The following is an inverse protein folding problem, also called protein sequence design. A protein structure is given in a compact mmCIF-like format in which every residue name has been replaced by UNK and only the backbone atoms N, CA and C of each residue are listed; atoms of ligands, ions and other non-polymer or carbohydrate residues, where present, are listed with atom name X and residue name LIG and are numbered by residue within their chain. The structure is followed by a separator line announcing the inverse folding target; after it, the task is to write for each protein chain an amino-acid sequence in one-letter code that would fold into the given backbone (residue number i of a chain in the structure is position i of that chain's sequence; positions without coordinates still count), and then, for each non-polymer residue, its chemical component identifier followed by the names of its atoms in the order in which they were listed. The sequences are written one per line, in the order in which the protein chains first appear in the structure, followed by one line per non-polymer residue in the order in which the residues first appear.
data_IF_584657363675
#
_entry.id   IF_584657363675
#
_cell.length_a   1.000
_cell.length_b   1.000
_cell.length_c   1.000
_cell.angle_alpha   90.00
_cell.angle_beta   90.00
_cell.angle_gamma   90.00
#
_symmetry.space_group_name_H-M   'P 1'
#
loop_
_entity.id
_entity.type
_entity.pdbx_description
1 polymer ?
#
# COMPACT_ATOMS: atom_id res chain seq x y z
N UNK A 1 33.86 27.74 -29.49
CA UNK A 1 33.59 28.53 -28.98
C UNK A 1 32.00 29.24 -28.75
N UNK A 2 31.12 28.31 -29.82
CA UNK A 2 29.88 28.68 -29.82
C UNK A 2 28.59 28.27 -29.17
N UNK A 3 29.21 27.17 -28.04
CA UNK A 3 28.02 26.16 -26.88
C UNK A 3 28.53 27.53 -25.70
N UNK A 4 29.27 27.81 -25.10
CA UNK A 4 29.73 28.97 -23.99
C UNK A 4 28.73 29.76 -23.93
N UNK A 5 28.55 30.72 -25.29
CA UNK A 5 27.64 31.53 -25.14
C UNK A 5 25.80 31.25 -25.64
N UNK A 6 25.82 29.99 -25.80
CA UNK A 6 23.75 30.10 -25.63
C UNK A 6 23.65 29.62 -23.67
N UNK A 7 24.56 29.11 -23.27
CA UNK A 7 24.74 29.15 -21.81
C UNK A 7 24.15 30.62 -21.57
N UNK A 8 25.11 31.28 -21.23
CA UNK A 8 25.32 32.96 -20.78
C UNK A 8 24.36 33.02 -21.12
N UNK A 9 23.46 33.48 -22.40
CA UNK A 9 22.07 33.97 -22.70
C UNK A 9 21.09 33.64 -22.02
N UNK A 10 21.09 31.84 -21.91
CA UNK A 10 19.74 31.17 -21.08
C UNK A 10 20.04 31.37 -19.55
N UNK A 11 21.47 31.76 -18.83
CA UNK A 11 21.37 32.15 -17.70
C UNK A 11 20.20 33.76 -17.48
N UNK A 12 21.12 34.29 -18.35
CA UNK A 12 20.76 36.29 -18.93
C UNK A 12 18.78 36.12 -18.81
N UNK A 13 18.29 35.22 -19.61
CA UNK A 13 17.22 35.40 -19.57
C UNK A 13 16.35 34.82 -18.40
N UNK A 14 16.91 33.67 -17.69
CA UNK A 14 16.03 33.06 -16.58
C UNK A 14 16.31 34.02 -15.39
N UNK A 15 17.34 34.80 -15.41
CA UNK A 15 17.41 35.71 -14.50
C UNK A 15 16.35 36.81 -14.28
N UNK A 16 16.06 36.96 -15.50
CA UNK A 16 15.73 38.41 -15.97
C UNK A 16 13.96 37.49 -16.09
N UNK A 17 13.76 36.83 -15.80
CA UNK A 17 12.15 36.22 -16.09
C UNK A 17 12.00 35.98 -14.22
N UNK A 18 13.41 35.51 -13.44
CA UNK A 18 12.78 35.54 -12.08
C UNK A 18 13.00 37.15 -11.63
N UNK A 19 13.57 37.73 -12.22
CA UNK A 19 13.33 39.35 -11.46
C UNK A 19 12.16 39.78 -11.99
N UNK A 20 11.20 39.62 -12.93
CA UNK A 20 9.96 40.28 -13.16
C UNK A 20 9.08 39.05 -13.02
N UNK A 21 9.20 38.33 -12.29
CA UNK A 21 8.23 37.39 -11.63
C UNK A 21 8.37 38.17 -10.08
N UNK A 22 9.31 37.83 -9.42
CA UNK A 22 9.48 38.96 -7.93
C UNK A 22 9.02 39.91 -7.90
N UNK A 23 8.83 40.77 -9.29
CA UNK A 23 8.48 42.24 -9.37
C UNK A 23 7.26 42.54 -9.63
N UNK A 24 6.48 41.79 -10.69
CA UNK A 24 5.02 40.97 -10.66
C UNK A 24 4.61 40.53 -9.11
N UNK A 25 5.14 39.75 -8.64
CA UNK A 25 4.23 39.51 -7.40
C UNK A 25 5.33 39.62 -6.16
N UNK A 26 5.57 40.86 -6.20
CA UNK A 26 6.58 41.25 -5.06
C UNK A 26 5.52 41.38 -3.75
N UNK A 27 3.98 41.97 -3.93
CA UNK A 27 2.88 42.03 -3.06
C UNK A 27 2.21 40.97 -3.15
N UNK A 28 2.15 39.33 -3.71
CA UNK A 28 1.76 38.57 -3.02
C UNK A 28 2.88 37.29 -2.56
N UNK A 29 4.32 37.72 -2.35
CA UNK A 29 5.00 37.16 -2.48
C UNK A 29 5.73 36.91 -0.47
N UNK A 30 5.27 38.11 -0.30
CA UNK A 30 4.99 39.01 1.44
C UNK A 30 3.85 38.10 2.16
N UNK A 31 3.06 37.91 1.64
CA UNK A 31 1.36 37.31 1.80
C UNK A 31 1.74 35.45 1.83
N UNK A 32 2.46 34.74 0.81
CA UNK A 32 2.60 33.52 0.52
C UNK A 32 4.22 33.01 1.57
N UNK A 33 4.97 33.75 1.97
CA UNK A 33 6.37 33.70 2.87
C UNK A 33 6.46 35.22 3.58
N UNK A 34 5.85 35.29 4.99
CA UNK A 34 6.17 36.09 5.93
C UNK A 34 7.14 36.24 6.84
N UNK A 35 7.81 36.93 6.28
CA UNK A 35 9.39 37.13 6.43
C UNK A 35 9.31 36.90 8.95
N UNK A 36 9.97 35.92 9.00
CA UNK A 36 10.33 35.46 10.08
C UNK A 36 11.19 36.45 10.75
N UNK A 37 10.70 37.12 11.90
CA UNK A 37 11.44 37.51 12.75
C UNK A 37 12.08 37.52 13.47
N UNK A 38 13.61 37.51 13.64
CA UNK A 38 14.69 36.93 14.50
C UNK A 38 14.21 37.37 15.50
N UNK A 39 13.75 36.81 16.43
CA UNK A 39 14.19 37.01 18.25
C UNK A 39 15.32 36.98 18.69
N UNK A 40 15.51 38.26 19.58
CA UNK A 40 17.25 38.75 19.89
C UNK A 40 17.57 37.54 20.53
N UNK A 41 18.57 36.88 20.76
CA UNK A 41 18.95 35.91 21.85
C UNK A 41 19.78 36.71 22.97
N UNK A 42 18.66 36.44 23.80
CA UNK A 42 19.26 37.06 25.29
C UNK A 42 18.84 35.85 26.25
N UNK A 43 20.45 35.39 26.78
CA UNK A 43 20.05 34.40 28.27
C UNK A 43 19.52 34.58 29.04
N UNK A 44 19.07 34.19 30.44
CA UNK A 44 18.44 34.16 31.88
C UNK A 44 16.87 34.60 31.72
N UNK A 45 16.62 33.68 32.22
CA UNK A 45 15.41 33.66 32.99
C UNK A 45 13.75 34.13 32.42
N UNK A 46 13.18 33.05 32.69
CA UNK A 46 11.55 32.95 32.14
C UNK A 46 10.95 31.59 32.07
N UNK A 47 10.68 30.73 32.86
CA UNK A 47 10.01 29.65 32.86
C UNK A 47 8.92 29.81 32.26
N UNK A 48 8.35 28.94 30.87
CA UNK A 48 7.13 28.64 30.49
C UNK A 48 6.74 27.92 30.93
N UNK A 49 5.93 27.74 31.73
CA UNK A 49 5.20 26.31 32.23
C UNK A 49 4.21 26.06 31.04
N UNK A 50 4.97 24.52 30.77
CA UNK A 50 3.90 23.70 30.06
C UNK A 50 3.06 23.56 30.79
N UNK A 51 1.45 23.87 30.22
CA UNK A 51 0.67 23.39 31.62
C UNK A 51 0.60 22.02 31.80
N UNK A 52 1.27 21.64 32.85
CA UNK A 52 1.34 19.57 33.34
C UNK A 52 0.01 19.24 33.68
N UNK A 53 -1.37 19.75 33.35
CA UNK A 53 -2.67 19.69 33.14
C UNK A 53 -2.75 19.16 31.75
N UNK A 54 -2.19 19.91 30.91
CA UNK A 54 -2.78 19.53 29.37
C UNK A 54 -1.72 18.42 28.51
N UNK A 55 -0.82 17.69 29.43
CA UNK A 55 0.17 16.20 29.41
C UNK A 55 -0.91 15.26 29.96
N UNK A 56 -1.22 15.68 31.14
CA UNK A 56 -1.78 14.81 32.00
C UNK A 56 -3.05 14.46 31.39
N UNK A 57 -3.85 15.36 30.93
CA UNK A 57 -4.84 15.39 30.25
C UNK A 57 -4.38 14.59 29.11
N UNK A 58 -3.43 14.79 28.50
CA UNK A 58 -3.51 13.59 27.35
C UNK A 58 -2.93 12.12 27.38
N UNK A 59 -1.82 11.77 28.51
CA UNK A 59 -1.60 10.98 28.98
C UNK A 59 -2.82 9.79 30.21
N UNK A 60 -4.20 10.90 30.37
CA UNK A 60 -5.31 10.44 31.02
C UNK A 60 -5.96 9.62 29.62
N UNK A 61 -6.13 10.76 28.82
CA UNK A 61 -6.66 9.96 27.66
C UNK A 61 -6.64 9.67 26.94
N UNK A 62 -5.08 9.19 26.87
CA UNK A 62 -3.96 8.56 25.87
C UNK A 62 -4.48 6.80 26.98
N UNK A 63 -4.61 7.03 27.82
CA UNK A 63 -5.06 5.88 28.99
C UNK A 63 -6.25 5.59 28.84
N UNK A 64 -7.18 6.37 28.70
CA UNK A 64 -8.86 6.22 28.74
C UNK A 64 -9.54 5.65 27.58
N UNK A 65 -8.99 5.89 26.27
CA UNK A 65 -9.00 5.15 25.20
C UNK A 65 -8.13 3.63 24.91
N UNK A 66 -7.40 3.77 25.45
CA UNK A 66 -6.91 2.70 25.89
C UNK A 66 -7.50 1.37 26.71
N UNK A 67 -8.42 1.92 27.95
CA UNK A 67 -9.22 1.48 28.79
C UNK A 67 -10.37 0.76 28.67
N UNK A 68 -11.16 1.20 27.47
CA UNK A 68 -11.95 0.32 26.82
C UNK A 68 -10.85 -0.29 26.35
N UNK A 69 -10.74 -1.70 26.85
CA UNK A 69 -10.18 -3.12 27.07
C UNK A 69 -11.10 -3.55 25.81
N UNK A 70 -11.22 -3.00 24.70
CA UNK A 70 -12.09 -4.76 23.93
C UNK A 70 -11.30 -5.50 24.21
N UNK A 71 -12.10 -6.66 24.27
CA UNK A 71 -11.42 -7.96 25.23
C UNK A 71 -10.19 -8.33 24.13
N UNK A 72 -9.16 -8.63 24.43
CA UNK A 72 -8.24 -9.41 23.97
C UNK A 72 -8.11 -10.60 22.80
N UNK A 73 -9.57 -11.03 23.27
CA UNK A 73 -10.10 -12.07 22.22
C UNK A 73 -11.10 -11.90 20.93
N UNK A 74 -11.52 -10.31 21.05
CA UNK A 74 -11.72 -9.29 19.64
C UNK A 74 -10.19 -9.61 18.55
N UNK A 75 -9.52 -9.54 18.84
CA UNK A 75 -8.28 -9.53 18.58
C UNK A 75 -8.26 -10.36 17.11
N UNK A 76 -7.91 -10.69 15.98
CA UNK A 76 -7.79 -12.02 15.19
C UNK A 76 -6.54 -12.63 15.51
N UNK A 77 -5.54 -11.38 15.59
CA UNK A 77 -3.90 -12.01 16.16
C UNK A 77 -4.29 -13.08 17.02
N UNK A 78 -3.55 -13.84 16.89
CA UNK A 78 -2.94 -15.48 18.10
C UNK A 78 -3.95 -16.12 17.89
N UNK A 79 -5.06 -15.97 17.32
CA UNK A 79 -6.41 -16.93 17.26
C UNK A 79 -5.84 -18.53 16.63
N UNK A 80 -5.85 -19.79 16.74
CA UNK A 80 -5.86 -21.24 16.33
C UNK A 80 -6.38 -21.13 15.36
N UNK A 81 -5.99 -22.55 14.61
CA UNK A 81 -6.53 -22.62 13.13
C UNK A 81 -8.04 -23.10 13.53
N UNK A 82 -8.07 -23.85 14.67
CA UNK A 82 -9.63 -24.63 15.48
C UNK A 82 -10.88 -23.16 15.48
N UNK A 83 -9.75 -21.74 16.03
CA UNK A 83 -10.74 -20.74 16.07
C UNK A 83 -11.18 -20.48 15.08
N UNK A 84 -9.93 -19.85 14.40
CA UNK A 84 -10.44 -19.65 12.48
C UNK A 84 -11.45 -20.47 12.07
N UNK A 85 -11.40 -21.43 12.12
CA UNK A 85 -12.38 -22.17 11.21
C UNK A 85 -14.16 -22.07 12.26
N UNK A 86 -13.58 -21.85 13.21
CA UNK A 86 -14.85 -22.02 14.03
C UNK A 86 -15.69 -20.53 14.00
N UNK A 87 -14.99 -19.66 13.59
CA UNK A 87 -15.49 -18.29 13.43
C UNK A 87 -15.81 -18.01 11.94
N UNK A 88 -14.84 -18.99 10.92
CA UNK A 88 -15.10 -18.20 9.39
C UNK A 88 -15.38 -19.45 8.45
N UNK A 89 -15.65 -20.38 9.27
CA UNK A 89 -15.24 -22.23 8.02
C UNK A 89 -14.12 -22.18 7.33
N UNK A 90 -14.38 -23.24 6.85
CA UNK A 90 -12.73 -23.78 5.73
C UNK A 90 -12.26 -22.76 5.19
N UNK A 91 -11.67 -22.46 4.90
CA UNK A 91 -10.90 -21.49 3.48
C UNK A 91 -10.99 -21.93 2.37
N UNK A 92 -11.45 -21.15 1.71
CA UNK A 92 -11.76 -21.20 -0.21
C UNK A 92 -10.41 -21.69 -0.99
N UNK A 93 -9.42 -21.09 -0.24
CA UNK A 93 -7.96 -21.58 -0.67
C UNK A 93 -6.87 -21.10 0.46
N UNK A 94 -5.44 -22.13 0.23
CA UNK A 94 -4.51 -21.67 0.47
C UNK A 94 -3.18 -21.16 0.36
N UNK A 95 -2.68 -20.52 -0.17
CA UNK A 95 -1.37 -19.99 -0.45
C UNK A 95 0.02 -19.48 0.32
N UNK A 96 0.62 -19.51 -0.30
CA UNK A 96 1.73 -19.51 0.01
C UNK A 96 2.15 -18.18 0.26
N UNK A 97 2.93 -17.32 1.41
CA UNK A 97 3.86 -16.45 1.25
C UNK A 97 4.95 -15.89 1.27
N UNK A 98 5.39 -15.09 0.75
CA UNK A 98 7.02 -14.60 0.55
C UNK A 98 7.13 -13.64 2.08
N UNK A 99 6.80 -13.75 3.18
CA UNK A 99 7.30 -14.24 4.89
C UNK A 99 7.41 -15.17 5.99
N UNK A 100 6.94 -16.45 4.93
CA UNK A 100 7.22 -17.94 5.73
C UNK A 100 5.89 -18.34 6.52
N UNK A 101 4.68 -17.27 6.57
CA UNK A 101 3.27 -17.78 6.82
C UNK A 101 2.51 -18.25 5.93
N UNK A 102 1.44 -19.17 6.25
CA UNK A 102 0.70 -19.37 5.02
C UNK A 102 -0.80 -18.55 4.71
N UNK A 103 -1.07 -18.06 4.05
CA UNK A 103 -2.62 -17.75 4.22
C UNK A 103 -3.69 -18.53 3.66
N UNK A 104 -4.66 -18.20 4.83
CA UNK A 104 -6.16 -18.90 4.27
C UNK A 104 -6.78 -17.96 3.37
N UNK A 105 -7.61 -17.89 2.35
CA UNK A 105 -8.35 -17.26 1.62
C UNK A 105 -9.21 -17.44 1.93
N UNK A 106 -10.22 -16.21 2.28
CA UNK A 106 -11.50 -16.57 2.48
C UNK A 106 -12.52 -15.86 1.10
N UNK A 107 -12.38 -15.77 -0.19
CA UNK A 107 -13.05 -15.07 -1.04
C UNK A 107 -14.33 -15.25 -0.99
N UNK A 108 -15.34 -14.83 -0.46
CA UNK A 108 -17.00 -15.34 -0.02
C UNK A 108 -17.32 -15.06 -0.87
N UNK A 109 -17.25 -13.88 -1.60
CA UNK A 109 -18.34 -12.95 -2.91
C UNK A 109 -17.38 -11.75 -3.83
N UNK A 110 -17.73 -11.28 -4.78
CA UNK A 110 -17.28 -10.35 -5.72
C UNK A 110 -17.33 -9.10 -4.15
N UNK A 111 -18.23 -9.11 -3.43
CA UNK A 111 -17.82 -7.90 -2.39
C UNK A 111 -17.22 -8.10 -1.27
N UNK A 112 -16.72 -9.20 -1.22
CA UNK A 112 -16.78 -9.60 0.44
C UNK A 112 -15.08 -10.48 0.01
N UNK A 113 -14.53 -9.93 0.58
CA UNK A 113 -12.42 -10.70 0.62
C UNK A 113 -11.79 -10.57 1.81
N UNK A 114 -11.28 -11.47 2.50
CA UNK A 114 -10.52 -11.36 3.19
C UNK A 114 -9.33 -12.63 3.23
N UNK A 115 -8.32 -12.33 3.73
CA UNK A 115 -6.74 -13.32 4.36
C UNK A 115 -6.49 -13.36 5.55
N UNK A 116 -6.03 -14.42 6.05
CA UNK A 116 -5.84 -14.89 7.15
C UNK A 116 -4.24 -15.68 7.42
N UNK A 117 -3.16 -14.92 7.95
CA UNK A 117 -1.76 -15.54 8.00
C UNK A 117 -1.24 -16.49 9.15
N UNK A 118 -1.23 -17.64 8.87
CA UNK A 118 -0.91 -18.50 9.99
C UNK A 118 0.32 -19.06 9.96
N UNK A 119 1.10 -18.97 10.80
CA UNK A 119 2.22 -19.47 11.19
C UNK A 119 2.68 -19.91 12.52
N UNK A 120 3.36 -21.66 12.59
CA UNK A 120 3.45 -21.88 13.87
C UNK A 120 1.96 -22.16 14.92
N UNK A 121 0.48 -22.42 13.81
CA UNK A 121 -0.43 -22.77 14.26
C UNK A 121 -0.99 -21.60 14.67
N UNK A 122 -0.56 -20.30 14.71
CA UNK A 122 -1.38 -19.28 15.42
C UNK A 122 -1.50 -18.06 14.23
N UNK A 123 -2.25 -17.42 14.08
CA UNK A 123 -2.83 -15.92 13.40
C UNK A 123 -1.35 -14.81 13.61
N UNK A 124 -0.67 -14.41 12.24
CA UNK A 124 0.10 -13.73 12.51
C UNK A 124 -0.04 -12.38 11.82
N UNK A 125 -1.06 -12.64 10.77
CA UNK A 125 -1.31 -11.28 10.60
C UNK A 125 -3.15 -11.60 9.56
N UNK A 126 -3.39 -10.48 9.20
CA UNK A 126 -4.85 -10.51 8.19
C UNK A 126 -4.89 -9.33 7.27
N UNK A 127 -5.85 -9.73 6.18
CA UNK A 127 -5.89 -8.62 5.24
C UNK A 127 -7.70 -8.72 5.16
N UNK A 128 -8.21 -7.30 5.26
CA UNK A 128 -10.02 -7.26 4.99
C UNK A 128 -10.41 -6.33 3.79
N UNK A 129 -10.88 -6.72 3.61
CA UNK A 129 -11.45 -5.63 2.05
C UNK A 129 -12.48 -5.78 2.10
N UNK A 130 -14.10 -4.73 1.26
CA UNK A 130 -15.29 -4.96 0.63
C UNK A 130 -16.14 -4.73 2.22
N UNK A 131 -16.97 -5.67 1.95
CA UNK A 131 -18.52 -5.88 3.43
C UNK A 131 -17.97 -6.34 4.40
N UNK A 132 -16.31 -7.58 4.77
CA UNK A 132 -16.25 -7.36 5.65
C UNK A 132 -15.31 -6.38 6.66
N UNK A 133 -15.14 -5.36 6.04
CA UNK A 133 -14.81 -3.96 6.60
C UNK A 133 -16.18 -3.64 7.71
N UNK A 134 -17.13 -3.84 6.90
CA UNK A 134 -18.66 -3.33 7.83
C UNK A 134 -18.81 -3.99 9.10
N UNK A 135 -17.64 -4.85 9.39
CA UNK A 135 -17.45 -5.56 10.81
C UNK A 135 -16.66 -5.52 11.51
N UNK A 136 -16.10 -4.22 11.26
CA UNK A 136 -14.97 -3.86 11.91
C UNK A 136 -16.00 -2.43 13.05
N UNK A 137 -15.42 -1.88 14.02
CA UNK A 137 -15.90 -0.86 15.15
C UNK A 137 -15.72 0.12 14.32
N UNK A 138 -17.13 0.80 14.11
CA UNK A 138 -16.77 1.56 13.51
C UNK A 138 -16.36 2.79 13.50
N UNK A 139 -15.50 2.89 14.15
CA UNK A 139 -14.01 4.34 14.59
C UNK A 139 -13.09 3.81 13.43
N UNK A 140 -13.63 2.74 12.58
CA UNK A 140 -12.06 2.36 11.93
C UNK A 140 -12.70 2.47 10.57
N UNK A 141 -13.89 2.73 10.32
CA UNK A 141 -15.25 2.81 9.12
C UNK A 141 -14.96 4.33 8.88
N UNK A 142 -14.29 5.41 9.21
CA UNK A 142 -14.72 6.54 9.37
C UNK A 142 -13.40 7.07 8.02
N UNK A 143 -13.56 8.52 7.80
CA UNK A 143 -12.79 9.31 6.58
C UNK A 143 -11.17 9.11 6.89
N UNK A 144 -10.80 9.12 6.15
CA UNK A 144 -8.92 9.57 6.52
C UNK A 144 -8.94 10.82 7.67
N UNK A 145 -9.83 11.69 6.98
CA UNK A 145 -9.42 13.04 7.96
C UNK A 145 -10.22 12.85 9.79
N UNK A 146 -11.04 12.00 9.72
CA UNK A 146 -11.96 11.52 10.94
C UNK A 146 -11.10 10.98 11.98
N UNK A 147 -10.46 9.51 11.25
CA UNK A 147 -9.22 8.65 11.88
C UNK A 147 -8.03 9.35 12.06
N UNK A 148 -7.32 10.86 11.49
CA UNK A 148 -6.60 10.83 11.40
C UNK A 148 -6.93 12.35 12.95
N UNK A 149 -7.43 12.87 12.99
CA UNK A 149 -8.21 13.51 13.90
C UNK A 149 -8.42 12.90 15.43
N UNK A 150 -9.05 11.76 15.79
CA UNK A 150 -9.25 10.77 16.37
C UNK A 150 -8.05 10.17 17.02
N UNK A 151 -7.02 9.50 15.73
CA UNK A 151 -5.94 8.65 16.41
C UNK A 151 -4.67 9.40 16.13
N UNK A 152 -4.88 10.88 15.45
CA UNK A 152 -3.47 11.48 15.09
C UNK A 152 -2.15 10.61 14.53
N UNK A 153 -2.51 10.02 13.27
CA UNK A 153 -1.30 9.29 12.59
C UNK A 153 -0.19 9.88 12.50
N UNK A 154 0.97 9.58 12.55
CA UNK A 154 2.28 9.76 12.76
C UNK A 154 2.88 9.16 12.22
N UNK A 155 3.98 10.03 11.53
CA UNK A 155 5.00 9.86 10.67
C UNK A 155 6.21 9.13 11.00
N UNK A 156 6.22 8.92 12.12
CA UNK A 156 7.62 8.05 12.97
C UNK A 156 6.84 6.94 14.32
N UNK A 157 7.03 6.03 13.73
CA UNK A 157 6.19 4.81 14.61
C UNK A 157 7.44 3.70 15.33
N UNK A 158 7.57 3.59 16.07
CA UNK A 158 8.25 2.59 16.86
C UNK A 158 7.62 0.75 17.52
N UNK A 159 8.66 -0.11 16.44
CA UNK A 159 7.87 -1.53 16.89
C UNK A 159 9.16 -1.67 17.60
N UNK A 160 9.07 -2.69 18.79
CA UNK A 160 9.66 -3.76 19.79
C UNK A 160 8.95 -4.92 19.17
N UNK A 161 10.21 -5.84 18.49
CA UNK A 161 9.91 -7.38 18.25
C UNK A 161 10.92 -8.19 18.66
N UNK A 162 10.81 -9.39 18.51
CA UNK A 162 11.70 -10.18 18.35
C UNK A 162 12.57 -10.33 17.88
N UNK A 163 13.01 -9.19 16.86
CA UNK A 163 14.23 -8.30 16.34
C UNK A 163 15.11 -7.57 17.12
N UNK A 164 14.47 -6.35 17.77
CA UNK A 164 15.10 -5.85 18.34
C UNK A 164 14.34 -4.60 18.14
N UNK A 165 14.46 -3.12 18.28
CA UNK A 165 13.97 -2.18 18.34
C UNK A 165 13.41 -1.46 16.56
N UNK A 166 12.43 -1.19 15.94
CA UNK A 166 12.95 -0.52 14.80
C UNK A 166 12.08 0.71 14.54
N UNK A 167 12.09 1.61 14.36
CA UNK A 167 11.53 3.13 13.88
C UNK A 167 11.29 2.84 12.35
N UNK A 168 9.64 3.18 12.32
CA UNK A 168 9.43 2.92 10.82
C UNK A 168 9.18 4.79 10.84
N UNK A 169 9.51 5.08 9.21
CA UNK A 169 9.54 6.58 8.84
C UNK A 169 8.52 6.15 7.81
N UNK A 170 7.37 7.24 7.43
CA UNK A 170 6.15 7.42 6.93
C UNK A 170 6.39 8.29 6.11
N UNK A 171 6.83 8.48 4.80
CA UNK A 171 6.52 9.66 4.26
C UNK A 171 4.96 10.41 4.17
N UNK A 172 4.66 11.55 3.67
CA UNK A 172 3.49 12.04 4.24
C UNK A 172 2.51 11.70 2.90
N UNK A 173 2.86 10.77 1.57
CA UNK A 173 2.31 9.94 1.18
C UNK A 173 1.95 8.78 1.38
N UNK A 174 2.99 7.87 2.22
CA UNK A 174 2.02 6.97 3.50
C UNK A 174 1.56 7.22 4.26
N UNK A 175 1.74 8.22 5.15
CA UNK A 175 0.61 8.60 6.23
C UNK A 175 -0.91 8.93 5.81
N UNK A 176 -0.76 8.89 4.15
CA UNK A 176 -2.20 9.59 3.55
C UNK A 176 -2.63 8.66 3.63
N UNK A 177 -1.87 7.82 2.62
CA UNK A 177 -2.92 6.27 1.68
C UNK A 177 -2.62 5.20 2.65
N UNK A 178 -1.90 4.83 3.88
CA UNK A 178 -1.66 3.88 4.58
C UNK A 178 -0.86 3.58 5.55
N UNK A 179 -1.48 4.83 6.76
CA UNK A 179 -0.71 5.42 7.86
C UNK A 179 -0.99 3.60 9.02
N UNK A 180 0.13 3.99 9.91
CA UNK A 180 0.35 2.57 10.85
C UNK A 180 0.19 3.01 12.11
N UNK A 181 -1.32 2.58 12.88
CA UNK A 181 -0.93 2.77 14.25
C UNK A 181 -0.23 1.02 14.81
N UNK A 182 -0.58 1.33 16.14
CA UNK A 182 -0.54 0.12 17.20
C UNK A 182 -1.73 0.54 17.91
N UNK A 183 -2.22 -0.67 17.52
CA UNK A 183 -3.84 -0.53 18.06
C UNK A 183 -4.04 -1.65 19.84
N UNK A 184 -2.98 -2.68 20.19
CA UNK A 184 -2.65 -3.29 21.21
C UNK A 184 -1.66 -3.82 21.52
N UNK A 185 -1.09 -3.81 22.35
CA UNK A 185 0.90 -4.51 22.74
C UNK A 185 0.93 -5.95 21.37
N UNK A 186 2.01 -5.60 20.71
CA UNK A 186 2.66 -6.28 19.67
C UNK A 186 1.82 -6.58 18.68
N UNK A 187 0.34 -5.32 18.40
CA UNK A 187 -1.11 -5.78 17.43
C UNK A 187 -0.69 -4.56 16.79
N UNK A 188 -0.43 -4.09 15.11
CA UNK A 188 -0.27 -3.17 14.33
C UNK A 188 -2.05 -2.99 13.39
N UNK A 189 -2.11 -2.18 13.29
CA UNK A 189 -3.27 -1.75 11.73
C UNK A 189 -2.31 -1.34 10.83
N UNK A 190 -2.36 -1.46 9.61
CA UNK A 190 -1.86 -0.73 8.22
C UNK A 190 -2.95 -0.84 7.79
N UNK A 191 -3.68 0.71 7.47
CA UNK A 191 -4.95 1.08 7.35
C UNK A 191 -4.93 1.75 5.99
N UNK A 192 -5.76 0.84 4.95
CA UNK A 192 -4.99 1.66 3.21
C UNK A 192 -6.78 2.68 3.08
N UNK A 193 -5.87 3.95 2.77
CA UNK A 193 -7.35 4.77 2.17
C UNK A 193 -7.03 4.88 0.54
N UNK A 194 -8.40 4.94 0.00
CA UNK A 194 -8.29 5.94 -1.19
C UNK A 194 -8.44 7.05 -1.55
N UNK A 195 -6.88 7.34 -1.57
CA UNK A 195 -6.72 9.07 -1.63
C UNK A 195 -7.64 9.91 -2.39
N UNK A 196 -8.17 9.34 -3.53
CA UNK A 196 -9.36 9.92 -4.44
C UNK A 196 -10.76 9.87 -3.79
N UNK A 197 -10.97 9.62 -3.00
CA UNK A 197 -12.15 9.09 -1.77
C UNK A 197 -12.40 9.52 -0.86
N UNK A 198 -11.25 9.88 -0.04
CA UNK A 198 -10.88 10.17 1.30
C UNK A 198 -11.62 8.75 2.15
N UNK A 199 -12.48 7.66 1.48
CA UNK A 199 -12.18 6.81 2.26
C UNK A 199 -11.43 5.11 2.45
N UNK A 200 -11.64 4.47 3.58
CA UNK A 200 -11.12 3.56 3.60
C UNK A 200 -11.21 2.94 2.48
N UNK A 201 -9.74 1.86 1.65
CA UNK A 201 -10.39 0.74 0.85
C UNK A 201 -10.20 -0.73 1.39
N UNK A 202 -9.08 -0.60 2.81
CA UNK A 202 -8.71 -1.78 3.44
C UNK A 202 -8.39 -1.62 4.47
N UNK A 203 -7.93 -2.85 5.17
CA UNK A 203 -7.48 -3.16 6.91
C UNK A 203 -6.41 -4.28 6.47
N UNK A 204 -5.43 -3.93 6.44
CA UNK A 204 -4.27 -5.33 7.73
C UNK A 204 -4.09 -5.01 8.98
N UNK A 205 -4.22 -6.35 9.30
CA UNK A 205 -3.63 -6.35 10.92
C UNK A 205 -2.54 -7.37 10.60
N UNK A 206 -1.54 -7.10 11.88
CA UNK A 206 -0.07 -7.47 11.76
C UNK A 206 0.36 -7.41 13.24
N UNK A 207 1.17 -8.93 13.48
CA UNK A 207 1.97 -8.65 14.55
C UNK A 207 3.28 -7.56 14.79
N UNK A 208 4.01 -7.61 15.37
CA UNK A 208 5.01 -6.86 15.66
C UNK A 208 6.34 -7.52 14.35
N UNK A 209 6.61 -8.89 14.83
CA UNK A 209 7.15 -9.74 13.74
C UNK A 209 6.72 -9.67 12.48
N UNK A 210 5.65 -9.59 11.82
CA UNK A 210 5.54 -9.46 10.62
C UNK A 210 5.43 -8.21 10.05
N UNK A 211 5.01 -6.96 10.79
CA UNK A 211 5.33 -5.78 10.47
C UNK A 211 7.02 -5.94 10.35
N UNK A 212 7.80 -6.36 11.26
CA UNK A 212 9.17 -5.81 10.68
C UNK A 212 10.06 -6.85 9.87
N UNK A 213 9.10 -8.12 9.35
CA UNK A 213 9.69 -8.65 8.34
C UNK A 213 9.67 -7.82 7.08
N UNK A 214 8.01 -7.36 6.89
CA UNK A 214 7.64 -7.27 5.51
C UNK A 214 8.24 -5.66 5.17
N UNK A 215 8.32 -4.83 6.50
CA UNK A 215 8.98 -3.60 6.56
C UNK A 215 8.16 -2.70 4.95
N UNK A 216 7.26 -2.49 5.14
CA UNK A 216 6.35 -1.89 4.08
C UNK A 216 6.83 -0.17 4.25
N UNK A 217 7.74 0.07 5.10
CA UNK A 217 7.96 1.52 4.95
C UNK A 217 9.63 2.17 5.39
N UNK A 218 10.39 2.53 5.27
CA UNK A 218 11.66 2.92 5.20
C UNK A 218 11.89 2.79 7.30
N UNK A 219 13.24 2.15 6.90
CA UNK A 219 13.29 2.06 8.68
C UNK A 219 14.76 1.97 9.18
N UNK A 220 14.55 2.22 10.67
CA UNK A 220 15.85 2.51 11.23
C UNK A 220 16.03 1.11 12.12
N UNK A 221 17.21 0.75 12.65
CA UNK A 221 16.83 -0.38 13.84
C UNK A 221 18.23 -0.45 14.68
N UNK A 222 17.96 -0.47 15.73
CA UNK A 222 19.01 -1.26 17.12
C UNK A 222 18.31 -2.85 17.35
N UNK A 223 19.35 -3.82 16.59
CA UNK A 223 18.88 -5.15 16.83
C UNK A 223 19.54 -6.01 15.41
N UNK A 224 18.70 -7.13 15.27
CA UNK A 224 19.25 -7.96 13.72
C UNK A 224 18.12 -7.58 12.65
N UNK A 225 18.81 -7.45 11.51
CA UNK A 225 17.39 -7.67 10.42
C UNK A 225 16.95 -9.39 10.63
N UNK A 226 15.62 -9.31 9.86
CA UNK A 226 15.57 -10.68 9.68
C UNK A 226 16.10 -11.32 8.79
N UNK A 227 16.03 -12.57 8.60
CA UNK A 227 17.09 -13.22 7.64
C UNK A 227 16.23 -13.59 6.46
N UNK A 228 16.56 -13.13 5.07
CA UNK A 228 15.78 -13.88 4.20
C UNK A 228 15.54 -15.39 3.92
N UNK A 229 14.36 -15.30 3.93
CA UNK A 229 13.95 -17.29 3.69
C UNK A 229 14.61 -17.56 2.48
N UNK A 230 15.27 -18.83 2.72
CA UNK A 230 15.24 -19.38 1.64
C UNK A 230 14.17 -20.22 0.96
N UNK A 231 13.93 -20.02 -0.46
CA UNK A 231 13.48 -21.37 -0.87
C UNK A 231 13.62 -21.52 -2.34
N UNK A 232 13.00 -22.46 -2.45
CA UNK A 232 12.92 -23.61 -3.32
C UNK A 232 12.02 -22.71 -5.21
N UNK A 233 12.14 -23.11 -5.98
CA UNK A 233 11.85 -22.39 -7.17
C UNK A 233 10.46 -22.81 -7.47
N UNK A 234 9.86 -24.02 -6.23
CA UNK A 234 8.81 -24.37 -6.92
C UNK A 234 7.79 -23.99 -5.32
N UNK A 235 8.14 -23.51 -4.16
CA UNK A 235 7.59 -22.61 -3.23
C UNK A 235 8.07 -21.46 -4.00
N UNK A 236 8.47 -20.40 -4.82
CA UNK A 236 8.67 -19.42 -4.85
C UNK A 236 7.65 -19.41 -6.34
N UNK A 237 7.58 -20.21 -7.20
CA UNK A 237 6.01 -20.14 -8.18
C UNK A 237 5.08 -20.62 -7.65
N UNK A 238 4.76 -21.10 -6.12
CA UNK A 238 3.39 -21.47 -5.29
C UNK A 238 3.24 -20.10 -5.09
N UNK A 239 4.24 -19.13 -4.44
CA UNK A 239 4.23 -17.92 -4.47
C UNK A 239 3.24 -16.84 -5.12
N UNK A 240 4.24 -16.86 -6.38
CA UNK A 240 3.63 -16.04 -7.50
C UNK A 240 2.28 -16.34 -7.72
N UNK A 241 1.97 -17.58 -7.72
CA UNK A 241 0.13 -18.01 -8.67
C UNK A 241 -0.67 -18.07 -7.08
N UNK A 242 -0.19 -17.43 -6.22
CA UNK A 242 -1.12 -17.02 -5.01
C UNK A 242 -1.30 -16.03 -5.09
N UNK A 243 -0.19 -14.96 -5.55
CA UNK A 243 -0.12 -13.76 -5.77
C UNK A 243 -1.03 -12.85 -6.49
N UNK A 244 -0.94 -14.02 -7.83
CA UNK A 244 -1.81 -13.26 -9.03
C UNK A 244 -2.98 -13.49 -8.77
N UNK A 245 -3.42 -14.56 -7.90
CA UNK A 245 -5.15 -15.14 -8.13
C UNK A 245 -5.35 -14.04 -6.54
N UNK A 246 -4.27 -13.35 -5.34
CA UNK A 246 -4.85 -12.22 -4.36
C UNK A 246 -4.81 -11.60 -5.04
N UNK A 247 -4.20 -10.70 -5.95
CA UNK A 247 -4.57 -9.58 -6.71
C UNK A 247 -5.76 -9.44 -7.67
N UNK A 248 -6.21 -10.71 -8.24
CA UNK A 248 -7.28 -11.09 -9.09
C UNK A 248 -8.61 -10.48 -8.35
N UNK A 249 -8.47 -11.27 -7.17
CA UNK A 249 -9.81 -11.27 -6.27
C UNK A 249 -10.14 -9.77 -5.61
N UNK A 250 -8.81 -9.47 -4.56
CA UNK A 250 -8.89 -7.98 -4.68
C UNK A 250 -9.02 -6.66 -5.32
N UNK A 251 -9.06 -6.84 -6.55
CA UNK A 251 -8.73 -5.83 -8.38
C UNK A 251 -10.64 -6.29 -8.00
N UNK A 252 -11.09 -7.73 -7.71
CA UNK A 252 -12.75 -7.55 -8.15
C UNK A 252 -13.47 -6.83 -7.32
N UNK A 253 -13.01 -7.04 -5.86
CA UNK A 253 -13.31 -6.11 -4.78
C UNK A 253 -13.58 -5.05 -4.84
N UNK A 254 -12.70 -4.39 -5.21
CA UNK A 254 -12.62 -3.12 -5.38
C UNK A 254 -13.53 -2.88 -6.54
N UNK A 255 -13.45 -3.25 -7.94
CA UNK A 255 -14.71 -2.66 -8.66
C UNK A 255 -15.99 -2.98 -8.24
N UNK A 256 -16.50 -4.07 -7.39
CA UNK A 256 -17.57 -4.10 -7.06
C UNK A 256 -18.07 -2.86 -5.61
N UNK A 257 -17.14 -2.45 -5.01
CA UNK A 257 -17.00 -1.24 -4.40
C UNK A 257 -17.49 0.30 -4.86
N UNK A 258 -16.90 0.07 -6.59
CA UNK A 258 -16.76 0.70 -7.07
C UNK A 258 -18.04 1.29 -8.18
N UNK A 259 -18.51 0.04 -8.13
CA UNK A 259 -20.44 -0.32 -8.47
C UNK A 259 -20.23 -0.98 -10.08
N UNK A 260 -19.20 -1.43 -10.06
CA UNK A 260 -18.60 -2.32 -11.55
C UNK A 260 -18.27 -3.83 -11.49
N UNK A 261 -18.78 -4.15 -12.71
CA UNK A 261 -18.90 -5.50 -12.74
C UNK A 261 -17.40 -5.83 -12.66
N UNK A 262 -17.53 -6.81 -11.78
CA UNK A 262 -15.86 -7.65 -11.42
C UNK A 262 -15.36 -8.31 -12.70
N UNK A 263 -14.40 -8.60 -13.11
CA UNK A 263 -13.36 -8.95 -13.96
C UNK A 263 -13.70 -10.65 -14.15
N UNK A 264 -13.84 -11.16 -15.32
CA UNK A 264 -13.44 -12.68 -15.66
C UNK A 264 -11.73 -12.52 -15.40
N UNK A 265 -11.45 -14.21 -15.14
CA UNK A 265 -10.06 -14.70 -14.97
C UNK A 265 -9.73 -14.41 -16.46
N UNK A 266 -9.06 -14.34 -17.33
CA UNK A 266 -8.58 -14.88 -18.41
C UNK A 266 -6.64 -15.71 -18.40
N UNK A 267 -6.77 -16.52 -18.58
CA UNK A 267 -5.39 -17.52 -18.37
C UNK A 267 -4.43 -17.52 -19.90
N UNK A 268 -5.18 -17.21 -21.07
CA UNK A 268 -3.96 -16.44 -21.76
C UNK A 268 -3.38 -15.46 -21.64
N UNK A 269 -4.19 -14.46 -20.89
CA UNK A 269 -3.78 -12.96 -21.16
C UNK A 269 -2.61 -13.06 -19.66
N UNK A 270 -3.06 -13.52 -18.83
CA UNK A 270 -1.90 -13.64 -17.57
C UNK A 270 -0.88 -14.24 -18.08
N UNK A 271 -0.72 -15.25 -18.81
CA UNK A 271 0.35 -16.23 -19.50
C UNK A 271 1.29 -14.66 -19.88
N UNK A 272 0.43 -13.94 -20.64
CA UNK A 272 1.33 -12.60 -21.05
C UNK A 272 1.91 -11.85 -20.13
N UNK A 273 1.15 -11.37 -18.90
CA UNK A 273 1.20 -10.81 -17.43
C UNK A 273 2.67 -11.29 -17.01
N UNK A 274 2.56 -12.75 -16.86
CA UNK A 274 3.67 -13.29 -15.97
C UNK A 274 5.26 -13.27 -16.49
N UNK A 275 5.20 -13.30 -18.58
CA UNK A 275 5.87 -13.00 -19.09
C UNK A 275 6.77 -11.69 -19.14
N UNK A 276 6.24 -11.00 -18.94
CA UNK A 276 6.31 -9.60 -18.90
C UNK A 276 7.12 -8.87 -17.40
N UNK A 277 6.22 -9.36 -16.73
CA UNK A 277 7.02 -9.91 -14.86
C UNK A 277 8.25 -10.37 -15.17
N UNK A 278 8.22 -11.34 -15.73
CA UNK A 278 9.81 -11.75 -15.76
C UNK A 278 10.33 -11.23 -16.63
N UNK A 279 10.15 -10.69 -17.81
CA UNK A 279 11.22 -10.33 -18.83
C UNK A 279 11.97 -8.77 -17.84
N UNK A 280 10.58 -8.10 -17.09
CA UNK A 280 10.97 -6.65 -16.36
C UNK A 280 12.13 -7.27 -15.36
N UNK A 281 12.30 -8.47 -14.32
CA UNK A 281 12.60 -8.55 -13.73
C UNK A 281 14.20 -9.48 -13.85
N UNK A 282 14.48 -10.25 -14.92
CA UNK A 282 15.81 -10.77 -15.30
C UNK A 282 16.33 -9.63 -16.62
N UNK A 283 15.90 -8.47 -16.96
CA UNK A 283 16.23 -7.48 -17.92
C UNK A 283 16.43 -6.31 -17.19
N UNK A 284 16.09 -6.57 -15.90
CA UNK A 284 16.36 -5.09 -14.87
C UNK A 284 15.96 -3.91 -15.35
N UNK A 285 14.83 -4.28 -15.77
CA UNK A 285 13.74 -2.38 -16.27
C UNK A 285 12.52 -2.58 -15.79
N UNK A 286 11.67 -1.46 -15.44
CA UNK A 286 10.49 -1.09 -15.67
C UNK A 286 10.04 -0.51 -16.59
N UNK A 287 8.58 -0.65 -17.32
CA UNK A 287 8.39 -0.11 -18.56
C UNK A 287 7.06 -0.84 -18.99
N UNK A 288 6.28 -0.42 -19.50
CA UNK A 288 5.25 -1.48 -20.48
C UNK A 288 5.66 -1.20 -21.84
N UNK A 289 6.99 -0.75 -22.43
CA UNK A 289 7.49 -1.16 -23.31
C UNK A 289 8.94 -2.07 -23.10
N UNK A 290 8.69 -3.17 -23.42
CA UNK A 290 10.04 -3.94 -22.99
C UNK A 290 10.91 -3.85 -24.25
N UNK A 291 12.46 -4.02 -24.10
CA UNK A 291 13.38 -3.44 -25.17
C UNK A 291 13.69 -4.82 -25.90
N UNK A 292 12.96 -6.06 -25.71
CA UNK A 292 12.77 -7.48 -26.11
C UNK A 292 11.49 -7.95 -26.94
N UNK A 293 10.40 -7.79 -26.14
CA UNK A 293 9.33 -8.11 -26.60
C UNK A 293 8.40 -7.19 -27.22
N UNK A 294 8.71 -6.03 -26.86
CA UNK A 294 8.05 -4.77 -27.63
C UNK A 294 6.95 -3.72 -26.55
N UNK A 295 5.90 -3.21 -27.18
CA UNK A 295 4.60 -3.07 -26.31
C UNK A 295 3.75 -3.95 -25.69
N UNK A 296 2.94 -4.05 -24.85
CA UNK A 296 1.15 -4.50 -24.66
C UNK A 296 0.57 -5.43 -25.74
N UNK A 297 0.62 -4.08 -26.77
CA UNK A 297 0.00 -5.13 -28.21
C UNK A 297 1.18 -5.51 -28.69
N UNK A 298 2.13 -5.36 -28.66
CA UNK A 298 3.14 -6.40 -29.33
C UNK A 298 2.97 -8.19 -28.72
N UNK A 299 3.21 -8.19 -27.27
CA UNK A 299 3.35 -8.85 -26.05
C UNK A 299 1.98 -10.04 -26.72
N UNK A 300 0.66 -9.54 -26.74
CA UNK A 300 -0.47 -9.91 -26.81
C UNK A 300 -0.64 -10.63 -28.15
N UNK A 301 -0.15 -10.11 -28.56
CA UNK A 301 -0.35 -10.63 -30.36
C UNK A 301 0.98 -12.00 -30.16
N UNK A 302 2.21 -12.01 -29.91
CA UNK A 302 2.88 -13.08 -29.69
C UNK A 302 1.88 -13.79 -28.93
N UNK A 303 1.43 -13.42 -27.77
CA UNK A 303 0.46 -14.93 -27.27
C UNK A 303 -0.52 -15.42 -28.13
N UNK A 304 -0.97 -14.93 -29.38
CA UNK A 304 -1.86 -15.09 -30.35
C UNK A 304 -3.63 -14.36 -30.17
N UNK A 305 -3.41 -13.77 -29.17
CA UNK A 305 -4.36 -12.71 -28.85
C UNK A 305 -4.64 -11.86 -29.66
N UNK A 306 -6.37 -11.31 -29.26
CA UNK A 306 -6.57 -9.93 -30.59
C UNK A 306 -7.32 -9.24 -30.13
N UNK A 307 -7.61 -8.79 -28.29
CA UNK A 307 -8.83 -8.42 -28.10
C UNK A 307 -9.31 -6.78 -28.77
N UNK A 308 -10.18 -6.44 -28.87
CA UNK A 308 -10.95 -5.03 -28.79
C UNK A 308 -10.16 -3.72 -28.29
N UNK A 309 -10.27 -4.11 -26.55
CA UNK A 309 -9.59 -3.14 -26.10
C UNK A 309 -8.25 -3.85 -25.50
N UNK A 310 -7.15 -3.34 -24.82
CA UNK A 310 -6.21 -4.01 -23.75
C UNK A 310 -5.70 -2.22 -22.84
N UNK A 311 -5.44 -2.63 -21.77
CA UNK A 311 -4.59 -2.09 -20.93
C UNK A 311 -3.96 -2.72 -20.36
N UNK A 312 -2.72 -2.25 -18.76
CA UNK A 312 -1.61 -2.79 -18.46
C UNK A 312 -1.27 -1.73 -17.23
N UNK A 313 -1.19 -2.37 -16.30
CA UNK A 313 -0.94 -2.04 -14.43
C UNK A 313 0.56 -2.57 -14.79
N UNK A 314 1.63 -1.87 -13.96
CA UNK A 314 2.56 -2.61 -13.60
C UNK A 314 3.53 -2.24 -12.46
N UNK A 315 3.91 -2.75 -11.30
CA UNK A 315 4.64 -2.62 -10.15
C UNK A 315 5.40 -3.24 -10.25
N UNK A 316 6.41 -2.58 -8.89
CA UNK A 316 7.66 -3.52 -8.09
C UNK A 316 7.99 -3.38 -7.24
N UNK A 317 8.42 -4.42 -6.59
CA UNK A 317 9.28 -4.17 -4.93
C UNK A 317 7.99 -3.41 -4.25
N UNK A 318 6.68 -3.79 -4.08
CA UNK A 318 6.28 -4.03 -3.22
C UNK A 318 6.05 -5.40 -2.09
N UNK A 319 5.57 -4.98 -1.07
CA UNK A 319 5.63 -5.98 0.02
C UNK A 319 4.76 -6.80 -0.43
N UNK A 320 3.76 -7.53 -1.21
CA UNK A 320 2.99 -8.25 -1.91
C UNK A 320 2.26 -7.67 -3.10
N UNK A 321 0.95 -8.92 -3.38
CA UNK A 321 0.77 -8.36 -4.28
C UNK A 321 -0.33 -7.36 -3.93
N UNK A 322 -1.47 -7.44 -2.21
CA UNK A 322 -2.41 -6.36 -1.99
C UNK A 322 -1.87 -5.01 -2.26
N UNK A 323 -0.88 -4.93 -1.60
CA UNK A 323 0.02 -3.45 -1.11
C UNK A 323 0.22 -3.00 -2.90
N UNK A 324 0.11 -3.86 -3.87
CA UNK A 324 0.69 -3.55 -5.18
C UNK A 324 -0.66 -2.61 -5.59
N UNK A 325 -1.61 -3.74 -5.36
CA UNK A 325 -3.17 -3.29 -6.23
C UNK A 325 -4.09 -2.21 -5.14
N UNK A 326 -3.15 -1.62 -3.58
CA UNK A 326 -3.54 -0.49 -3.08
C UNK A 326 -2.60 0.51 -3.71
N UNK A 327 -1.77 0.02 -4.41
CA UNK A 327 -0.38 1.44 -5.00
C UNK A 327 -0.99 1.58 -6.40
N UNK A 328 -1.99 0.74 -6.88
CA UNK A 328 -2.55 1.16 -8.61
C UNK A 328 -3.80 1.91 -8.16
N UNK A 329 -4.57 1.46 -7.37
CA UNK A 329 -6.05 2.36 -6.58
C UNK A 329 -5.34 4.14 -6.20
N UNK A 330 -4.36 4.19 -5.52
CA UNK A 330 -3.66 5.28 -5.40
C UNK A 330 -3.04 6.33 -6.59
N UNK A 331 -3.04 5.95 -7.65
CA UNK A 331 -1.99 6.18 -8.79
C UNK A 331 -3.15 6.64 -10.13
N UNK A 332 -3.62 7.81 -9.90
CA UNK A 332 -4.54 8.21 -11.30
C UNK A 332 -4.27 7.47 -12.59
N UNK A 333 -3.53 7.42 -13.67
CA UNK A 333 -3.17 6.27 -14.35
C UNK A 333 -3.49 5.25 -13.91
N UNK A 334 -3.22 4.49 -13.08
CA UNK A 334 -3.24 3.04 -13.28
C UNK A 334 -4.36 2.81 -12.27
N UNK A 335 -5.07 3.62 -11.58
CA UNK A 335 -6.82 3.79 -11.27
C UNK A 335 -7.68 3.84 -12.61
N UNK A 336 -7.20 4.34 -13.94
CA UNK A 336 -8.13 4.35 -14.63
C UNK A 336 -8.25 3.02 -15.23
N UNK A 337 -7.16 2.15 -15.13
CA UNK A 337 -7.41 0.89 -16.00
C UNK A 337 -7.89 0.19 -14.61
N UNK A 338 -8.21 0.29 -13.46
CA UNK A 338 -8.74 -0.88 -12.50
C UNK A 338 -10.00 -0.59 -13.01
N UNK A 339 -10.40 0.83 -12.61
CA UNK A 339 -12.28 1.27 -12.89
C UNK A 339 -12.51 1.50 -13.99
N UNK A 340 -11.59 1.37 -15.04
CA UNK A 340 -12.28 1.38 -16.55
C UNK A 340 -13.16 0.34 -16.68
N UNK A 341 -14.93 0.85 -17.48
CA UNK A 341 -16.25 0.05 -17.27
C UNK A 341 -15.89 -0.33 -18.71
N UNK A 342 -15.02 -0.47 -19.97
CA UNK A 342 -15.68 -1.24 -21.13
C UNK A 342 -14.17 -2.77 -20.83
N UNK A 343 -13.64 -2.51 -19.48
CA UNK A 343 -12.80 -4.11 -19.66
C UNK A 343 -13.27 -4.96 -18.93
N UNK A 344 -13.35 -5.90 -19.43
CA UNK A 344 -14.34 -6.75 -18.67
C UNK A 344 -13.79 -8.25 -18.21
N UNK A 345 -12.10 -8.77 -18.89
CA UNK A 345 -11.22 -9.84 -18.37
C UNK A 345 -9.92 -9.26 -17.85
N UNK A 346 -9.70 -9.98 -17.19
CA UNK A 346 -8.19 -9.73 -16.28
C UNK A 346 -7.02 -10.97 -16.27
N UNK A 347 -5.87 -11.19 -16.83
CA UNK A 347 -4.74 -11.60 -16.06
C UNK A 347 -4.16 -11.17 -15.40
N UNK A 348 -3.45 -11.25 -14.60
CA UNK A 348 -2.51 -11.17 -13.18
C UNK A 348 -1.24 -12.15 -13.84
N UNK A 349 0.00 -11.85 -13.28
CA UNK A 349 1.26 -11.81 -13.69
C UNK A 349 2.37 -11.65 -12.37
N UNK A 350 2.88 -12.26 -11.73
CA UNK A 350 4.01 -12.25 -10.99
C UNK A 350 5.09 -12.83 -11.48
N UNK A 351 6.15 -12.37 -10.88
CA UNK A 351 7.53 -12.73 -10.70
C UNK A 351 8.54 -12.66 -10.38
N UNK A 352 8.94 -13.49 -8.53
CA UNK A 352 9.53 -12.61 -7.60
C UNK A 352 8.45 -11.41 -7.25
N UNK A 353 9.10 -10.25 -7.28
CA UNK A 353 8.60 -8.82 -6.85
C UNK A 353 8.36 -8.16 -8.00
N UNK A 354 7.72 -8.39 -9.43
CA UNK A 354 7.23 -7.77 -9.84
C UNK A 354 5.90 -8.26 -10.55
N UNK A 355 4.57 -7.33 -10.62
CA UNK A 355 3.49 -7.21 -10.77
C UNK A 355 2.86 -6.79 -12.12
N UNK A 356 1.87 -7.32 -12.56
CA UNK A 356 1.24 -7.00 -14.15
C UNK A 356 0.09 -7.58 -14.19
N UNK A 357 -0.67 -6.63 -14.31
CA UNK A 357 -2.23 -6.27 -14.27
C UNK A 357 -2.30 -6.06 -15.98
N UNK A 358 -3.08 -7.04 -17.29
CA UNK A 358 -3.43 -7.07 -18.44
C UNK A 358 -4.58 -7.07 -17.93
N UNK A 359 -5.07 -5.70 -18.55
CA UNK A 359 -6.92 -5.84 -18.77
C UNK A 359 -7.09 -5.96 -20.21
N UNK A 360 -8.34 -6.88 -20.53
CA UNK A 360 -8.99 -6.87 -22.11
C UNK A 360 -10.18 -6.53 -22.41
N UNK A 361 -10.64 -6.42 -23.32
CA UNK A 361 -12.26 -7.10 -23.70
C UNK A 361 -12.22 -7.02 -25.25
N UNK A 362 -12.86 -8.54 -25.80
CA UNK A 362 -12.46 -9.70 -26.83
C UNK A 362 -13.18 -9.24 -27.69
N UNK A 363 -12.95 -8.93 -28.89
CA UNK A 363 -14.31 -8.99 -29.61
C UNK A 363 -15.48 -10.40 -29.84
N UNK A 364 -16.48 -9.72 -29.46
CA UNK A 364 -17.09 -10.47 -28.72
C UNK A 364 -17.18 -11.97 -29.04
N UNK A 365 -17.55 -13.36 -27.92
CA UNK A 365 -17.55 -14.53 -28.18
C UNK A 365 -18.02 -14.63 -29.50
#
# INVERSE_FOLDING_TARGET
MRKKNLIIVVFVFLFACVAVFEYMYQDKLTEWFPERELLPNTSDEGEELLDEELIEEHEEQKEELASEELDHDDLIIGKTMDEVIEDFGEPDRTDLSAYGYEWLIYAKSDSSYFQIGMEDGKVVTAYFIGDMLEELPYELLDTYDEMNENYHFDEQVSANSTYGQFQFELSPEDKKNRPLIQYADGVWLQIYFDQFTNQLSSLRVLNEDILVRQRPYSVSYRGRLPEPIERSAEEQERIERGEEQQIFDVTNVMRTRHQLEAFVWDQEIAEVAVKHSEDMQKHQFFSHVSPNTGDLSARIQEGGLRPRLAGENIAAHYVDGVAAVEGWLNSEGHRVNLLHEEFTHLGVGVYEDYYTQNFMTPWLP
#
